data_IF_629699489933
#
_entry.id   IF_629699489933
#
_cell.length_a   1.000
_cell.length_b   1.000
_cell.length_c   1.000
_cell.angle_alpha   90.00
_cell.angle_beta   90.00
_cell.angle_gamma   90.00
#
_symmetry.space_group_name_H-M   'P 1'
#
loop_
_entity.id
_entity.type
_entity.pdbx_description
1 polymer ?
#
# COMPACT_ATOMS: atom_id res chain seq x y z
N UNK A 1 -19.26 -19.13 19.36
CA UNK A 1 -19.89 -19.13 18.07
C UNK A 1 -20.93 -17.91 17.94
N UNK A 2 -20.99 -17.01 18.42
CA UNK A 2 -22.43 -15.65 18.83
C UNK A 2 -21.75 -14.71 18.19
N UNK A 3 -20.24 -13.94 18.08
CA UNK A 3 -19.57 -12.72 18.09
C UNK A 3 -19.42 -12.51 16.44
N UNK A 4 -19.69 -12.86 15.14
CA UNK A 4 -19.98 -13.11 14.19
C UNK A 4 -20.93 -11.91 13.27
N UNK A 5 -21.89 -11.34 14.29
CA UNK A 5 -23.06 -10.87 13.75
C UNK A 5 -23.18 -9.08 14.70
N UNK A 6 -22.13 -8.61 15.02
CA UNK A 6 -22.34 -7.67 16.05
C UNK A 6 -20.70 -6.89 15.47
N UNK A 7 -21.22 -6.00 15.13
CA UNK A 7 -20.31 -4.72 14.49
C UNK A 7 -20.56 -3.05 15.24
N UNK A 8 -19.63 -2.46 14.87
CA UNK A 8 -19.68 -0.82 15.15
C UNK A 8 -19.83 -0.17 14.29
N UNK A 9 -21.24 0.53 13.97
CA UNK A 9 -21.48 1.65 13.23
C UNK A 9 -20.45 2.98 13.79
N UNK A 10 -19.51 3.67 13.22
CA UNK A 10 -18.64 4.93 13.98
C UNK A 10 -19.82 6.07 13.76
N UNK A 11 -19.34 6.76 15.16
CA UNK A 11 -19.98 7.85 15.46
C UNK A 11 -18.72 8.81 15.35
N UNK A 12 -18.31 9.04 17.08
CA UNK A 12 -17.15 10.00 17.27
C UNK A 12 -16.01 8.94 17.20
N UNK A 13 -16.18 7.78 17.19
CA UNK A 13 -14.72 6.68 16.99
C UNK A 13 -13.99 6.40 19.03
N UNK A 14 -14.75 7.20 19.73
CA UNK A 14 -13.94 7.11 20.85
C UNK A 14 -14.52 6.00 21.54
N UNK A 15 -15.30 5.07 21.31
CA UNK A 15 -15.64 3.61 22.05
C UNK A 15 -15.46 2.50 21.16
N UNK A 16 -15.36 2.79 19.82
CA UNK A 16 -14.52 1.83 19.04
C UNK A 16 -13.00 1.14 19.32
N UNK A 17 -12.64 0.05 19.46
CA UNK A 17 -10.91 -0.12 19.18
C UNK A 17 -10.67 -0.57 18.15
N UNK A 18 -9.70 0.50 17.80
CA UNK A 18 -9.63 0.90 16.29
C UNK A 18 -8.65 -0.93 16.04
N UNK A 19 -7.80 -1.68 16.75
CA UNK A 19 -7.38 -2.76 16.09
C UNK A 19 -8.43 -4.34 16.43
N UNK A 20 -9.35 -4.13 17.28
CA UNK A 20 -10.07 -5.69 17.42
C UNK A 20 -11.24 -5.41 17.09
N UNK A 21 -12.02 -4.33 17.31
CA UNK A 21 -13.40 -4.26 16.75
C UNK A 21 -13.88 -4.41 15.60
N UNK A 22 -14.84 -4.88 15.15
CA UNK A 22 -15.70 -5.01 13.32
C UNK A 22 -16.34 -3.45 13.34
N UNK A 23 -15.31 -2.37 13.17
CA UNK A 23 -16.11 -0.78 12.99
C UNK A 23 -15.37 -0.54 11.12
N UNK A 24 -15.03 -1.31 10.71
CA UNK A 24 -14.46 -0.93 9.21
C UNK A 24 -15.43 -1.94 8.06
N UNK A 25 -16.62 -0.77 7.91
CA UNK A 25 -16.79 -1.84 6.85
C UNK A 25 -17.49 -3.30 7.77
N UNK A 26 -18.21 -3.19 9.34
CA UNK A 26 -18.77 -4.36 9.58
C UNK A 26 -17.08 -6.00 9.49
N UNK A 27 -16.20 -5.27 9.39
CA UNK A 27 -15.29 -6.33 9.48
C UNK A 27 -14.22 -5.58 10.62
N UNK A 28 -12.86 -6.49 10.87
CA UNK A 28 -11.94 -6.11 11.86
C UNK A 28 -10.72 -5.65 11.19
N UNK A 29 -9.70 -5.33 11.73
CA UNK A 29 -9.02 -5.03 11.39
C UNK A 29 -7.63 -6.40 11.07
N UNK A 30 -8.29 -7.33 12.00
CA UNK A 30 -7.76 -8.73 12.30
C UNK A 30 -8.55 -9.57 10.85
N UNK A 31 -9.66 -9.57 10.96
CA UNK A 31 -9.82 -10.09 9.24
C UNK A 31 -9.52 -9.40 7.90
N UNK A 32 -9.18 -8.08 8.59
CA UNK A 32 -8.54 -7.95 6.93
C UNK A 32 -6.65 -7.88 7.08
N UNK A 33 -6.14 -7.91 7.74
CA UNK A 33 -4.55 -7.39 7.87
C UNK A 33 -3.89 -8.11 9.11
N UNK A 34 -4.08 -9.77 9.32
CA UNK A 34 -4.13 -10.19 10.20
C UNK A 34 -2.36 -10.58 10.16
N UNK A 35 -1.37 -9.75 9.56
CA UNK A 35 0.11 -10.32 10.02
C UNK A 35 0.22 -8.80 10.32
N UNK A 36 -0.18 -7.25 9.90
CA UNK A 36 -0.09 -6.45 10.28
C UNK A 36 -0.35 -6.03 12.46
N UNK A 37 -2.07 -6.68 12.26
CA UNK A 37 -2.08 -6.26 13.78
C UNK A 37 -1.28 -7.80 14.39
N UNK A 38 -0.64 -8.66 14.15
CA UNK A 38 0.33 -9.85 15.35
C UNK A 38 1.56 -8.83 15.19
N UNK A 39 1.86 -7.85 14.41
CA UNK A 39 3.54 -7.30 14.54
C UNK A 39 2.70 -6.02 15.92
N UNK A 40 1.51 -5.54 16.30
CA UNK A 40 1.39 -4.58 17.09
C UNK A 40 1.13 -5.12 18.59
N UNK A 41 1.53 -4.77 19.38
CA UNK A 41 1.68 -4.92 20.94
C UNK A 41 0.07 -5.06 21.69
N UNK A 42 -0.39 -6.41 22.14
CA UNK A 42 -1.59 -6.41 22.62
C UNK A 42 -2.24 -5.48 23.79
N UNK A 43 -1.23 -4.41 24.53
CA UNK A 43 -1.80 -3.79 25.16
C UNK A 43 -2.47 -2.12 24.38
N UNK A 44 -1.78 -2.29 23.08
CA UNK A 44 -2.28 -1.15 22.78
C UNK A 44 -3.31 -1.67 21.61
N UNK A 45 -3.51 -3.11 21.23
CA UNK A 45 -4.91 -3.27 20.55
C UNK A 45 -5.97 -3.37 21.76
N UNK A 46 -5.95 -3.15 22.91
CA UNK A 46 -6.93 -3.61 23.79
C UNK A 46 -7.28 -1.76 23.96
N UNK A 47 -6.28 -1.27 23.49
CA UNK A 47 -6.94 0.37 24.18
C UNK A 47 -7.26 1.30 23.41
N UNK A 48 -6.68 1.52 21.65
CA UNK A 48 -6.71 2.02 20.77
C UNK A 48 -7.64 2.35 20.57
N UNK A 49 -8.55 3.51 20.26
CA UNK A 49 -10.10 3.59 20.05
C UNK A 49 -9.44 4.21 18.57
N UNK A 50 -10.40 4.13 17.75
CA UNK A 50 -11.07 4.94 16.69
C UNK A 50 -10.17 6.48 16.39
N UNK A 51 -10.96 7.14 16.99
CA UNK A 51 -10.86 8.51 16.99
C UNK A 51 -8.73 8.75 17.78
N UNK A 52 -8.37 7.44 19.00
CA UNK A 52 -6.77 8.41 18.85
C UNK A 52 -5.89 7.85 17.25
N UNK A 53 -6.66 6.62 16.64
CA UNK A 53 -5.89 5.93 16.01
C UNK A 53 -5.87 6.94 14.87
N UNK A 54 -6.96 7.57 14.57
CA UNK A 54 -6.80 8.67 13.28
C UNK A 54 -6.57 10.01 13.61
N UNK A 55 -6.22 10.23 14.45
CA UNK A 55 -5.95 11.40 15.28
C UNK A 55 -4.29 11.46 14.86
N UNK A 56 -3.72 12.42 14.10
CA UNK A 56 -2.35 12.44 13.36
C UNK A 56 -1.94 11.13 12.94
N UNK A 57 -3.03 10.24 12.50
CA UNK A 57 -2.33 8.72 11.66
C UNK A 57 -1.60 8.04 12.97
N UNK A 58 -1.75 8.26 14.58
CA UNK A 58 -1.15 7.86 15.76
C UNK A 58 -1.08 6.21 15.44
N UNK A 59 -2.32 5.53 14.72
CA UNK A 59 -2.22 4.13 14.97
C UNK A 59 -0.61 3.71 14.01
N UNK A 60 -0.22 4.65 13.46
CA UNK A 60 1.14 3.86 12.25
C UNK A 60 2.55 3.69 13.87
N UNK A 61 2.38 4.54 14.82
CA UNK A 61 3.38 4.41 15.85
C UNK A 61 3.10 3.38 16.50
N UNK A 62 1.84 2.50 16.45
CA UNK A 62 1.62 1.04 17.31
C UNK A 62 2.29 -0.10 16.58
N UNK A 63 2.67 0.08 15.55
CA UNK A 63 3.43 -1.11 15.14
C UNK A 63 5.03 -1.46 15.65
N UNK A 64 5.44 -2.28 16.03
CA UNK A 64 6.49 -1.92 16.74
C UNK A 64 7.26 -3.27 16.17
N UNK A 65 6.46 -4.24 15.89
CA UNK A 65 7.29 -5.22 15.42
C UNK A 65 8.07 -5.49 13.77
N UNK A 66 8.38 -6.73 13.18
CA UNK A 66 9.09 -6.84 11.89
C UNK A 66 8.19 -6.25 10.96
N UNK A 67 8.91 -5.52 9.56
CA UNK A 67 7.95 -5.34 8.99
C UNK A 67 8.51 -6.09 7.84
N UNK A 68 7.64 -7.02 7.44
CA UNK A 68 7.96 -8.06 6.13
C UNK A 68 7.07 -8.26 5.20
N UNK A 69 7.48 -8.23 4.32
CA UNK A 69 6.51 -7.67 3.01
C UNK A 69 5.29 -7.79 3.30
N UNK A 70 4.65 -8.90 3.70
CA UNK A 70 3.36 -8.79 4.07
C UNK A 70 2.34 -7.67 4.85
N UNK A 71 3.46 -7.44 6.07
CA UNK A 71 3.18 -6.57 6.82
C UNK A 71 2.82 -5.06 5.95
N UNK A 72 4.04 -5.40 5.47
CA UNK A 72 4.06 -3.46 4.33
C UNK A 72 2.70 -3.83 3.77
N UNK A 73 2.44 -4.82 2.72
CA UNK A 73 0.90 -4.92 1.64
C UNK A 73 -0.30 -4.86 2.92
N UNK A 74 -0.51 -5.75 3.84
CA UNK A 74 -1.21 -5.28 4.64
C UNK A 74 -1.44 -3.58 5.46
N UNK A 75 -0.11 -2.95 5.42
CA UNK A 75 -0.42 -1.74 6.32
C UNK A 75 -0.92 -0.89 4.53
N UNK A 76 -0.42 -1.06 3.87
CA UNK A 76 -1.19 -0.65 2.60
C UNK A 76 -2.76 -0.48 2.10
N UNK A 77 -2.87 -1.55 2.99
CA UNK A 77 -4.59 -1.89 2.30
C UNK A 77 -5.12 -1.25 3.51
N UNK A 78 -4.89 -1.11 4.97
CA UNK A 78 -5.35 -0.90 6.05
C UNK A 78 -5.67 0.87 5.74
N UNK A 79 -4.33 1.57 5.60
CA UNK A 79 -4.07 2.72 4.78
C UNK A 79 -5.19 3.02 4.16
N UNK A 80 -5.74 2.51 2.98
CA UNK A 80 -6.36 2.75 1.92
C UNK A 80 -7.98 2.91 2.27
N UNK A 81 -8.08 1.96 3.47
CA UNK A 81 -9.31 1.78 3.46
C UNK A 81 -9.71 3.02 4.62
N UNK A 82 -8.56 3.07 5.57
CA UNK A 82 -8.60 4.59 6.46
C UNK A 82 -9.29 6.05 5.41
N UNK A 83 -8.66 5.82 4.39
CA UNK A 83 -8.89 7.13 3.57
C UNK A 83 -10.19 7.88 3.34
N UNK A 84 -11.36 6.86 3.51
CA UNK A 84 -12.42 7.41 3.06
C UNK A 84 -13.21 7.17 4.80
N UNK A 85 -12.79 7.15 6.17
CA UNK A 85 -13.27 6.76 7.31
C UNK A 85 -13.77 8.54 7.67
N UNK A 86 -14.66 9.32 8.01
CA UNK A 86 -14.69 10.42 8.49
C UNK A 86 -15.57 9.80 10.25
N UNK A 87 -15.17 10.59 10.95
CA UNK A 87 -15.86 10.76 11.96
C UNK A 87 -16.32 12.00 12.41
N UNK A 88 -17.81 11.21 13.33
CA UNK A 88 -18.84 12.85 13.50
C UNK A 88 -18.62 13.03 15.09
N UNK A 89 -17.74 14.12 15.61
CA UNK A 89 -17.34 14.78 16.67
C UNK A 89 -18.93 14.72 17.43
N UNK A 90 -20.02 14.76 17.44
CA UNK A 90 -21.38 15.20 17.79
C UNK A 90 -22.34 13.35 17.97
N UNK A 91 -21.67 12.57 17.02
CA UNK A 91 -22.95 11.13 17.62
C UNK A 91 -21.82 10.25 18.23
N UNK A 92 -22.17 9.66 19.22
CA UNK A 92 -21.54 8.37 19.52
C UNK A 92 -21.54 7.04 18.78
N UNK A 93 -20.60 6.78 18.77
CA UNK A 93 -20.71 5.00 18.49
C UNK A 93 -22.06 4.16 18.64
N UNK A 94 -22.14 3.68 17.64
CA UNK A 94 -23.94 2.57 17.88
C UNK A 94 -22.92 0.99 17.49
N UNK A 95 -23.65 0.47 18.22
CA UNK A 95 -23.53 -1.38 18.34
C UNK A 95 -24.62 -2.18 17.16
N UNK A 96 -24.32 -2.13 16.40
CA UNK A 96 -25.49 -2.85 15.01
C UNK A 96 -25.50 -4.13 14.83
N UNK A 97 -26.47 -5.05 14.61
CA UNK A 97 -26.03 -6.42 14.49
C UNK A 97 -26.60 -6.52 12.98
N UNK A 98 -25.67 -7.27 12.16
CA UNK A 98 -26.33 -7.32 10.99
C UNK A 98 -27.56 -7.73 10.39
N UNK A 99 -27.83 -7.18 9.27
CA UNK A 99 -29.16 -7.42 8.61
C UNK A 99 -28.53 -8.15 7.45
N UNK A 100 -28.68 -9.12 6.47
CA UNK A 100 -28.12 -9.44 5.23
C UNK A 100 -28.62 -8.70 4.13
N UNK A 101 -27.68 -7.51 4.06
CA UNK A 101 -28.08 -7.37 2.65
C UNK A 101 -26.80 -7.46 1.46
N UNK A 102 -26.48 -7.72 0.98
CA UNK A 102 -25.91 -7.48 -0.27
C UNK A 102 -25.60 -6.23 -0.99
N UNK A 103 -24.56 -5.96 -1.12
CA UNK A 103 -24.08 -4.64 -2.10
C UNK A 103 -23.14 -5.16 -2.83
N UNK A 104 -23.38 -5.31 -3.64
CA UNK A 104 -22.25 -4.74 -5.17
C UNK A 104 -22.16 -3.64 -4.94
N UNK A 105 -20.76 -3.08 -5.04
CA UNK A 105 -20.09 -1.47 -5.22
C UNK A 105 -19.60 -1.55 -6.32
N UNK A 106 -19.57 -0.75 -7.26
CA UNK A 106 -19.26 -0.57 -8.48
C UNK A 106 -17.23 -0.52 -8.76
N UNK A 107 -17.08 -1.34 -9.79
CA UNK A 107 -15.94 -2.38 -9.57
C UNK A 107 -14.46 -2.08 -10.22
N UNK A 108 -14.37 -0.88 -10.45
CA UNK A 108 -13.71 -0.52 -11.67
C UNK A 108 -12.19 0.18 -11.03
N UNK A 109 -11.32 0.01 -11.71
CA UNK A 109 -10.04 0.32 -11.87
C UNK A 109 -9.78 1.61 -11.49
N UNK A 110 -9.38 2.84 -10.69
CA UNK A 110 -9.13 4.09 -11.42
C UNK A 110 -7.83 4.60 -12.46
N UNK A 111 -7.54 3.17 -12.68
CA UNK A 111 -5.78 3.31 -13.39
C UNK A 111 -6.27 3.24 -14.99
N UNK A 112 -7.46 1.94 -15.24
CA UNK A 112 -7.27 1.49 -16.16
C UNK A 112 -9.09 1.08 -16.81
N UNK A 113 -9.55 1.68 -15.60
CA UNK A 113 -11.32 1.67 -16.09
C UNK A 113 -11.86 0.28 -16.13
N UNK A 114 -11.01 -0.95 -16.07
CA UNK A 114 -11.70 -2.21 -16.45
C UNK A 114 -11.66 -3.47 -15.90
N UNK A 115 -10.97 -3.35 -14.32
CA UNK A 115 -10.61 -4.40 -13.55
C UNK A 115 -11.34 -3.99 -11.82
N UNK A 116 -11.90 -4.99 -11.01
CA UNK A 116 -12.20 -5.03 -9.73
C UNK A 116 -10.70 -4.49 -8.57
N UNK A 117 -11.13 -3.51 -7.72
CA UNK A 117 -10.24 -2.76 -6.82
C UNK A 117 -9.48 -3.21 -5.48
N UNK A 118 -8.98 -4.42 -6.34
CA UNK A 118 -7.80 -5.28 -5.39
C UNK A 118 -6.78 -4.52 -5.72
N UNK A 119 -6.10 -4.63 -4.59
CA UNK A 119 -4.36 -4.12 -4.45
C UNK A 119 -3.65 -4.26 -5.47
N UNK A 120 -3.48 -6.10 -5.52
CA UNK A 120 -2.75 -6.76 -6.66
C UNK A 120 -3.40 -6.31 -7.68
N UNK A 121 -4.35 -5.88 -8.53
CA UNK A 121 -4.62 -5.28 -9.52
C UNK A 121 -4.30 -4.09 -9.72
N UNK A 122 -3.99 -3.01 -8.90
CA UNK A 122 -3.51 -1.48 -8.56
C UNK A 122 -2.39 -1.61 -8.94
N UNK A 123 -1.64 -2.35 -8.36
CA UNK A 123 -0.33 -2.60 -7.80
C UNK A 123 0.91 -3.08 -9.33
N UNK A 124 0.41 -4.45 -9.19
CA UNK A 124 0.93 -5.23 -10.48
C UNK A 124 0.25 -5.66 -11.60
N UNK A 125 -1.01 -6.03 -11.58
CA UNK A 125 -1.85 -6.42 -12.87
C UNK A 125 -2.54 -5.32 -13.55
N UNK A 126 -2.58 -4.54 -13.34
CA UNK A 126 -2.93 -3.26 -14.31
C UNK A 126 -2.27 -2.49 -15.42
N UNK A 127 -3.13 -2.77 -16.79
CA UNK A 127 -2.03 -2.27 -17.63
C UNK A 127 -1.88 -0.77 -17.60
N UNK A 128 -1.60 -0.24 -16.90
CA UNK A 128 -0.95 1.46 -16.62
C UNK A 128 0.51 0.89 -15.92
N UNK A 129 -0.33 -0.10 -14.75
CA UNK A 129 1.10 -0.41 -13.91
C UNK A 129 1.87 -1.34 -14.25
N UNK A 130 1.84 -1.92 -15.09
CA UNK A 130 2.68 -2.64 -15.63
C UNK A 130 3.30 -1.99 -16.53
N UNK A 131 2.72 -1.65 -17.43
CA UNK A 131 4.06 -0.34 -18.44
C UNK A 131 4.74 0.75 -17.46
N UNK A 132 4.23 1.30 -16.32
CA UNK A 132 4.96 1.76 -15.52
C UNK A 132 6.61 0.81 -14.89
N UNK A 133 6.04 -0.20 -14.89
CA UNK A 133 6.96 -1.25 -14.35
C UNK A 133 7.83 -1.92 -15.52
N UNK A 134 7.79 -1.95 -16.39
CA UNK A 134 8.47 -2.10 -17.77
C UNK A 134 9.72 -1.38 -18.02
N UNK A 135 8.63 0.13 -17.75
CA UNK A 135 9.43 1.12 -18.42
C UNK A 135 10.64 1.12 -17.07
N UNK A 136 10.24 1.26 -15.87
CA UNK A 136 11.21 1.75 -14.83
C UNK A 136 12.58 0.36 -14.78
N UNK A 137 12.07 -0.82 -14.98
CA UNK A 137 12.93 -2.16 -15.09
C UNK A 137 13.61 -1.80 -15.91
N UNK A 138 13.35 -1.79 -17.23
CA UNK A 138 14.25 -1.59 -18.29
C UNK A 138 15.68 -0.02 -18.34
N UNK A 139 14.41 0.66 -17.83
CA UNK A 139 15.60 2.05 -17.21
C UNK A 139 16.27 1.51 -16.38
N UNK A 140 16.47 0.77 -15.50
CA UNK A 140 17.12 0.74 -14.37
C UNK A 140 18.35 -0.66 -14.97
N UNK A 141 17.47 -1.69 -15.90
CA UNK A 141 18.92 -2.52 -15.94
C UNK A 141 18.11 -3.78 -15.90
N UNK A 142 17.16 -3.65 -15.55
CA UNK A 142 16.83 -5.03 -14.88
C UNK A 142 15.59 -5.60 -15.87
N UNK A 143 15.61 -5.87 -17.17
CA UNK A 143 14.53 -6.13 -17.77
C UNK A 143 14.48 -7.53 -17.77
N UNK A 144 15.57 -8.40 -17.10
CA UNK A 144 15.44 -10.00 -17.15
C UNK A 144 14.08 -10.29 -16.09
N UNK A 145 13.73 -9.44 -15.18
CA UNK A 145 12.66 -9.63 -14.30
C UNK A 145 11.61 -9.19 -14.63
N UNK A 146 11.33 -8.13 -16.17
CA UNK A 146 9.88 -8.41 -16.62
C UNK A 146 9.25 -8.92 -16.84
N UNK A 147 9.81 -10.48 -17.41
CA UNK A 147 8.88 -11.43 -18.46
C UNK A 147 8.39 -12.25 -16.95
N UNK A 148 8.94 -11.67 -15.54
CA UNK A 148 7.37 -12.36 -14.88
C UNK A 148 6.14 -11.79 -14.30
N UNK A 149 6.10 -10.30 -15.01
CA UNK A 149 4.96 -9.69 -14.29
C UNK A 149 3.40 -10.04 -15.09
N UNK A 150 3.18 -11.63 -15.78
CA UNK A 150 2.44 -11.66 -15.95
C UNK A 150 1.64 -12.51 -14.41
N UNK A 151 2.19 -12.61 -13.39
CA UNK A 151 1.77 -12.46 -11.70
C UNK A 151 0.80 -11.39 -11.55
N UNK A 152 -0.66 -12.60 -10.76
CA UNK A 152 -1.59 -11.87 -10.41
C UNK A 152 -1.43 -11.22 -9.23
N UNK A 153 0.09 -11.71 -8.57
CA UNK A 153 0.19 -11.01 -7.04
C UNK A 153 1.57 -10.72 -6.98
N UNK A 154 1.45 -9.42 -5.98
CA UNK A 154 3.09 -8.90 -6.00
C UNK A 154 3.87 -9.52 -5.34
N UNK A 155 3.68 -10.07 -4.14
CA UNK A 155 4.41 -10.85 -3.19
C UNK A 155 4.91 -12.40 -3.72
N UNK A 156 4.08 -12.87 -4.60
CA UNK A 156 4.70 -14.00 -5.31
C UNK A 156 5.48 -13.25 -6.58
N UNK A 157 5.42 -12.84 -7.24
CA UNK A 157 5.94 -11.84 -8.07
C UNK A 157 7.59 -10.99 -7.78
N UNK A 158 7.51 -10.58 -6.56
CA UNK A 158 8.80 -9.79 -6.05
C UNK A 158 9.10 -11.05 -5.41
N UNK A 159 9.04 -12.23 -4.53
CA UNK A 159 9.42 -13.29 -4.43
C UNK A 159 10.46 -13.87 -5.61
N UNK A 160 9.59 -14.03 -6.65
CA UNK A 160 9.96 -14.77 -8.01
C UNK A 160 11.35 -13.87 -8.40
N UNK A 161 11.56 -12.73 -8.63
CA UNK A 161 12.14 -11.79 -9.33
C UNK A 161 13.25 -11.57 -8.51
N UNK A 162 13.03 -11.68 -7.13
CA UNK A 162 14.26 -11.27 -6.45
C UNK A 162 15.34 -12.62 -6.61
N UNK A 163 15.00 -13.94 -6.47
CA UNK A 163 15.46 -14.98 -6.96
C UNK A 163 17.05 -14.71 -8.01
N UNK A 164 16.21 -13.77 -9.11
CA UNK A 164 16.93 -13.36 -10.46
C UNK A 164 18.46 -12.19 -10.25
N UNK A 165 17.92 -11.67 -8.83
CA UNK A 165 18.57 -10.47 -9.00
C UNK A 165 19.77 -10.54 -8.15
N UNK A 166 21.12 -10.67 -8.47
CA UNK A 166 22.38 -10.66 -7.57
C UNK A 166 22.45 -10.04 -6.10
N UNK A 167 22.64 -10.89 -5.43
CA UNK A 167 22.66 -11.12 -3.52
C UNK A 167 23.04 -9.39 -3.23
N UNK A 168 24.02 -8.70 -3.99
CA UNK A 168 24.49 -7.46 -3.60
C UNK A 168 22.87 -6.37 -4.56
N UNK A 169 22.58 -6.44 -5.04
CA UNK A 169 21.46 -5.76 -5.29
C UNK A 169 20.35 -6.08 -5.07
N UNK A 170 20.04 -6.92 -4.36
CA UNK A 170 18.91 -7.35 -3.89
C UNK A 170 17.99 -6.23 -2.91
N UNK A 171 18.80 -5.29 -1.80
CA UNK A 171 18.41 -4.15 -1.56
C UNK A 171 17.63 -3.32 -1.95
N UNK A 172 18.85 -2.65 -2.95
CA UNK A 172 18.21 -1.63 -4.05
C UNK A 172 17.06 -2.17 -4.73
N UNK A 173 17.04 -3.50 -5.31
CA UNK A 173 15.70 -3.93 -5.82
C UNK A 173 14.39 -3.56 -4.81
N UNK A 174 14.79 -4.77 -3.85
CA UNK A 174 13.73 -4.42 -2.63
C UNK A 174 13.26 -2.96 -2.67
N UNK A 175 13.80 -1.75 -2.41
CA UNK A 175 14.07 -0.79 -2.08
C UNK A 175 13.06 0.17 -3.51
N UNK A 176 13.31 -0.13 -4.96
CA UNK A 176 12.96 0.07 -6.06
C UNK A 176 10.94 -0.57 -6.25
N UNK A 177 10.59 -1.85 -5.64
CA UNK A 177 10.04 -2.13 -5.65
C UNK A 177 9.10 -1.77 -4.54
N UNK A 178 9.24 -1.29 -3.47
CA UNK A 178 8.66 -0.48 -2.86
C UNK A 178 8.19 0.84 -2.75
N UNK A 179 9.25 1.66 -3.68
CA UNK A 179 8.92 2.49 -4.35
C UNK A 179 8.27 2.65 -5.39
N UNK A 180 7.94 2.14 -6.46
CA UNK A 180 7.18 1.82 -7.20
C UNK A 180 5.17 2.01 -7.08
N UNK A 181 5.69 1.20 -5.97
CA UNK A 181 4.38 0.72 -5.27
C UNK A 181 3.89 1.78 -5.06
N UNK A 182 4.58 2.37 -3.86
CA UNK A 182 3.92 3.58 -3.17
C UNK A 182 3.97 5.18 -4.18
N UNK A 183 4.66 4.75 -5.63
CA UNK A 183 4.16 5.82 -6.44
C UNK A 183 3.08 5.53 -7.37
N UNK A 184 2.77 4.38 -7.57
CA UNK A 184 1.52 3.73 -8.33
C UNK A 184 -0.05 3.88 -7.07
N UNK A 185 0.32 3.77 -6.10
CA UNK A 185 -0.33 4.11 -4.51
C UNK A 185 -1.15 5.61 -5.06
N UNK A 186 -0.03 6.50 -4.84
CA UNK A 186 -0.15 8.01 -4.99
C UNK A 186 -1.13 8.40 -6.30
N UNK A 187 -0.42 7.98 -7.30
CA UNK A 187 -1.18 8.17 -8.65
C UNK A 187 -2.43 7.62 -8.66
N UNK A 188 -2.90 6.37 -7.70
CA UNK A 188 -4.48 6.52 -7.61
C UNK A 188 -5.19 7.19 -7.09
N UNK A 189 -4.32 7.46 -5.65
CA UNK A 189 -5.11 8.88 -5.08
C UNK A 189 -5.23 10.15 -5.26
N UNK A 190 -4.47 10.63 -6.37
CA UNK A 190 -4.30 11.83 -6.98
C UNK A 190 -5.45 11.86 -7.98
N UNK A 191 -5.85 10.50 -8.73
CA UNK A 191 -6.57 10.42 -9.74
C UNK A 191 -8.02 10.56 -9.19
N UNK A 192 -8.08 9.73 -7.63
CA UNK A 192 -9.48 10.01 -7.29
C UNK A 192 -10.15 11.10 -6.53
N UNK A 193 -8.83 11.91 -5.67
CA UNK A 193 -9.46 12.95 -4.94
C UNK A 193 -8.78 14.21 -5.65
N UNK A 194 -7.65 14.25 -6.19
CA UNK A 194 -7.51 15.26 -6.92
C UNK A 194 -7.66 15.99 -8.42
N UNK A 195 -8.60 14.45 -8.81
CA UNK A 195 -8.55 14.44 -10.81
C UNK A 195 -7.29 14.85 -11.18
N UNK A 196 -6.15 14.63 -11.21
CA UNK A 196 -4.69 14.85 -11.71
C UNK A 196 -4.39 13.28 -12.43
N UNK A 197 -4.49 13.53 -13.33
CA UNK A 197 -4.44 12.19 -14.37
C UNK A 197 -2.75 12.38 -14.77
N UNK A 198 -1.80 11.57 -14.29
CA UNK A 198 -0.43 11.45 -14.93
C UNK A 198 -0.21 10.34 -16.05
N UNK A 199 0.21 10.48 -17.15
CA UNK A 199 0.68 10.02 -18.65
C UNK A 199 1.62 8.62 -17.57
N UNK A 200 2.00 7.73 -18.28
CA UNK A 200 2.96 6.63 -17.76
C UNK A 200 4.55 7.38 -17.83
N UNK A 201 4.95 8.38 -18.71
CA UNK A 201 6.32 8.63 -18.59
C UNK A 201 5.84 9.64 -17.64
N UNK A 202 5.61 10.61 -16.96
CA UNK A 202 5.45 11.56 -16.36
C UNK A 202 5.21 10.36 -14.67
N UNK A 203 4.94 9.62 -14.99
CA UNK A 203 4.78 8.88 -13.42
C UNK A 203 6.22 8.01 -13.49
N UNK A 204 7.24 7.17 -14.75
CA UNK A 204 8.13 7.27 -14.88
C UNK A 204 9.10 8.32 -14.24
N UNK A 205 9.26 9.03 -14.78
CA UNK A 205 9.94 10.13 -14.57
C UNK A 205 10.02 10.41 -13.05
N UNK A 206 8.68 10.66 -12.55
CA UNK A 206 8.67 10.57 -11.22
C UNK A 206 9.55 10.14 -9.96
N UNK A 207 9.26 8.33 -10.57
CA UNK A 207 10.14 7.50 -9.77
C UNK A 207 11.59 8.20 -9.85
N UNK A 208 12.48 8.47 -11.16
CA UNK A 208 13.16 8.42 -10.75
C UNK A 208 13.93 9.81 -10.49
N UNK A 209 12.88 11.03 -10.62
CA UNK A 209 13.52 12.23 -9.36
C UNK A 209 13.21 11.82 -7.98
N UNK A 210 12.93 10.86 -7.31
CA UNK A 210 12.74 10.46 -6.26
C UNK A 210 13.94 9.32 -6.44
N UNK A 211 14.23 8.36 -7.07
CA UNK A 211 15.56 7.62 -6.72
C UNK A 211 17.03 8.79 -6.46
N UNK A 212 16.54 9.55 -7.68
CA UNK A 212 18.00 10.78 -7.43
C UNK A 212 17.76 11.61 -6.32
N UNK A 213 16.84 11.89 -5.76
CA UNK A 213 16.70 12.41 -4.48
C UNK A 213 16.70 11.48 -3.18
N UNK A 214 16.57 10.53 -3.21
CA UNK A 214 17.22 9.70 -2.10
C UNK A 214 18.76 9.18 -2.26
N UNK A 215 19.08 9.22 -3.68
CA UNK A 215 21.11 9.19 -3.67
C UNK A 215 21.34 10.40 -3.15
N UNK A 216 20.90 11.58 -3.09
CA UNK A 216 21.20 12.79 -2.54
C UNK A 216 21.04 12.79 -1.08
N UNK A 217 20.40 12.72 -0.94
CA UNK A 217 20.42 12.31 0.62
C UNK A 217 21.00 11.35 1.44
N UNK A 218 22.38 10.64 0.67
CA UNK A 218 22.70 9.29 0.98
C UNK A 218 22.44 7.87 0.92
N UNK A 219 21.31 7.50 0.68
CA UNK A 219 20.83 6.38 0.26
C UNK A 219 21.08 5.49 -0.21
N UNK A 220 22.35 4.95 -0.78
CA UNK A 220 23.39 4.17 -1.47
C UNK A 220 22.89 3.24 -2.42
N UNK A 221 21.65 2.67 -1.64
CA UNK A 221 21.41 1.15 -2.18
C UNK A 221 20.54 1.27 -3.83
N UNK A 222 20.62 2.38 -4.22
CA UNK A 222 19.74 2.22 -5.31
C UNK A 222 20.79 3.38 -6.15
N UNK A 223 21.72 4.05 -6.08
CA UNK A 223 22.81 4.02 -6.75
C UNK A 223 23.25 3.64 -8.30
N UNK A 224 23.37 2.00 -8.48
CA UNK A 224 23.81 1.83 -9.47
C UNK A 224 22.05 1.85 -10.81
N UNK A 225 21.32 2.63 -10.52
CA UNK A 225 19.89 2.53 -10.98
C UNK A 225 19.67 4.31 -10.67
N UNK A 226 20.31 5.30 -9.97
CA UNK A 226 20.33 6.33 -10.18
C UNK A 226 20.50 6.54 -11.60
N UNK A 227 19.74 8.24 -12.33
CA UNK A 227 20.36 8.59 -13.15
C UNK A 227 21.72 9.29 -13.07
N UNK A 228 21.82 9.91 -11.99
CA UNK A 228 22.85 10.97 -11.32
C UNK A 228 24.26 9.94 -11.49
N UNK A 229 24.36 8.82 -11.30
CA UNK A 229 25.56 7.83 -10.93
C UNK A 229 25.85 7.27 -12.66
N UNK A 230 24.58 7.30 -13.43
CA UNK A 230 24.94 6.86 -15.24
C UNK A 230 26.09 8.04 -15.47
N UNK A 231 25.38 9.59 -15.40
CA UNK A 231 26.20 10.85 -15.79
C UNK A 231 27.48 10.78 -15.13
N UNK A 232 27.85 10.86 -14.47
CA UNK A 232 29.59 10.89 -13.88
C UNK A 232 30.16 9.50 -14.05
N UNK A 233 29.69 8.10 -14.44
CA UNK A 233 30.66 7.40 -14.81
C UNK A 233 30.92 7.38 -16.49
N UNK A 234 30.45 8.22 -17.20
CA UNK A 234 30.43 8.53 -18.73
C UNK A 234 31.34 9.76 -19.01
N UNK A 235 31.31 10.36 -17.67
CA UNK A 235 32.35 11.48 -18.04
C UNK A 235 33.39 11.61 -17.08
N UNK A 236 34.34 10.49 -17.14
CA UNK A 236 35.07 9.95 -16.37
C UNK A 236 36.21 9.00 -17.53
#
# INVERSE_FOLDING_TARGET
MFQASIYIELGDGGKALFWSDRWLQGKSLIDLAPCLVDVVCGRVKKKRTVAQALQNKQWISDITGALTVQVLLEYLQVWDRLQGVRLQENQPDKISRRKKHGLQDDDTCVLCNQSSKMIDHLLIACPFSREVWFNVLRKAGWESVTQNLHMDHLASWWTEARKHVPKPNRRGFDSLVVLICWQLWKERNDRTFDRRVRTINQAVDRIFDEISAWSLAGYRHLEPVSPITITVVVAI
#
